data_IF_494667311533
#
_entry.id   IF_494667311533
#
_cell.length_a   1.000
_cell.length_b   1.000
_cell.length_c   1.000
_cell.angle_alpha   90.00
_cell.angle_beta   90.00
_cell.angle_gamma   90.00
#
_symmetry.space_group_name_H-M   'P 1'
#
loop_
_entity.id
_entity.type
_entity.pdbx_description
1 polymer ?
#
# COMPACT_ATOMS: atom_id res chain seq x y z
N UNK A 1 -13.59 8.02 -18.52
CA UNK A 1 -15.15 8.49 -18.07
C UNK A 1 -15.94 8.35 -17.46
N UNK A 2 -16.20 8.97 -15.86
CA UNK A 2 -17.58 8.45 -15.38
C UNK A 2 -18.65 9.08 -15.65
N UNK A 3 -20.04 7.69 -15.26
CA UNK A 3 -21.07 7.93 -15.87
C UNK A 3 -21.58 7.54 -14.54
N UNK A 4 -22.77 8.60 -14.26
CA UNK A 4 -23.65 8.71 -12.96
C UNK A 4 -24.81 8.66 -13.86
N UNK A 5 -25.77 7.82 -12.74
CA UNK A 5 -27.37 7.89 -12.93
C UNK A 5 -27.49 8.36 -11.99
N UNK A 6 -28.26 9.20 -11.66
CA UNK A 6 -29.19 9.64 -10.39
C UNK A 6 -30.49 9.19 -10.40
N UNK A 7 -31.27 8.22 -10.03
CA UNK A 7 -32.62 7.82 -10.24
C UNK A 7 -33.85 8.71 -9.75
N UNK A 8 -33.62 9.24 -8.67
CA UNK A 8 -34.44 9.79 -8.10
C UNK A 8 -34.40 11.41 -8.64
N UNK A 9 -33.47 11.63 -9.36
CA UNK A 9 -33.69 13.17 -9.75
C UNK A 9 -33.70 13.40 -11.46
N UNK A 10 -33.55 12.32 -12.02
CA UNK A 10 -34.16 11.45 -13.20
C UNK A 10 -33.03 11.82 -14.28
N UNK A 11 -31.48 12.55 -13.42
CA UNK A 11 -29.99 12.92 -14.00
C UNK A 11 -29.42 12.09 -14.66
N UNK A 12 -28.94 12.19 -16.54
CA UNK A 12 -27.34 10.93 -16.41
C UNK A 12 -26.42 12.19 -16.89
N UNK A 13 -25.41 12.25 -15.66
CA UNK A 13 -24.06 12.92 -15.57
C UNK A 13 -22.64 12.31 -16.35
N UNK A 14 -22.32 12.83 -17.30
CA UNK A 14 -20.89 12.17 -17.71
C UNK A 14 -19.97 13.00 -17.47
N UNK A 15 -18.82 13.05 -16.64
CA UNK A 15 -17.88 12.98 -16.20
C UNK A 15 -16.29 12.90 -17.42
N UNK A 16 -15.72 14.12 -17.69
CA UNK A 16 -14.33 13.48 -18.71
C UNK A 16 -13.48 14.48 -18.63
N UNK A 17 -13.68 15.38 -17.09
CA UNK A 17 -12.53 16.51 -17.02
C UNK A 17 -11.12 15.49 -15.98
N UNK A 18 -10.30 16.33 -16.36
CA UNK A 18 -8.82 15.88 -15.70
C UNK A 18 -9.22 16.66 -14.19
N UNK A 19 -8.05 15.35 -13.35
CA UNK A 19 -7.89 15.58 -11.82
C UNK A 19 -8.66 15.07 -11.48
N UNK A 20 -9.76 14.06 -11.15
CA UNK A 20 -10.68 13.15 -10.78
C UNK A 20 -9.67 11.92 -10.22
N UNK A 21 -10.16 11.67 -8.97
CA UNK A 21 -9.54 10.67 -8.06
C UNK A 21 -10.29 9.37 -8.45
N UNK A 22 -9.25 8.20 -9.03
CA UNK A 22 -9.96 6.84 -9.48
C UNK A 22 -9.68 5.94 -8.76
N UNK A 23 -10.34 5.18 -8.42
CA UNK A 23 -9.83 3.95 -7.77
C UNK A 23 -10.04 2.48 -8.15
N UNK A 24 -9.04 1.47 -8.29
CA UNK A 24 -9.49 0.31 -9.62
C UNK A 24 -10.14 -0.40 -8.65
N UNK A 25 -10.86 -1.16 -9.15
CA UNK A 25 -11.74 -2.72 -8.17
C UNK A 25 -12.23 -3.40 -9.40
N UNK A 26 -12.03 -4.68 -9.02
CA UNK A 26 -13.18 -5.87 -9.50
C UNK A 26 -14.42 -5.24 -10.31
N UNK A 27 -14.49 -6.02 -11.51
CA UNK A 27 -16.54 -5.79 -11.94
C UNK A 27 -16.96 -7.00 -11.98
N UNK A 28 -17.50 -7.21 -11.29
CA UNK A 28 -19.15 -8.18 -10.92
C UNK A 28 -20.25 -8.66 -12.12
N UNK A 29 -19.98 -9.47 -12.39
CA UNK A 29 -20.57 -9.91 -13.44
C UNK A 29 -22.42 -9.76 -13.36
N UNK A 30 -23.01 -8.98 -14.04
CA UNK A 30 -24.70 -8.26 -13.61
C UNK A 30 -25.57 -9.14 -14.45
N UNK A 31 -25.70 -9.80 -15.39
CA UNK A 31 -25.98 -10.47 -16.10
C UNK A 31 -25.39 -11.88 -17.00
N UNK A 32 -26.09 -13.14 -17.45
CA UNK A 32 -25.43 -14.07 -17.69
C UNK A 32 -24.72 -13.99 -19.10
N UNK A 33 -23.53 -14.36 -19.10
CA UNK A 33 -23.05 -14.29 -20.32
C UNK A 33 -22.72 -15.27 -20.69
N UNK A 34 -23.74 -15.24 -22.22
CA UNK A 34 -23.45 -16.70 -23.01
C UNK A 34 -21.84 -16.55 -23.69
N UNK A 35 -20.78 -15.81 -24.13
CA UNK A 35 -19.82 -15.93 -24.83
C UNK A 35 -18.94 -16.38 -23.94
N UNK A 36 -18.74 -15.53 -22.69
CA UNK A 36 -17.76 -15.95 -21.81
C UNK A 36 -18.13 -17.10 -20.98
N UNK A 37 -19.44 -17.36 -20.35
CA UNK A 37 -19.54 -18.99 -19.65
C UNK A 37 -20.20 -18.17 -18.18
N UNK A 38 -19.72 -16.83 -17.90
CA UNK A 38 -19.68 -16.32 -16.78
C UNK A 38 -21.23 -16.00 -16.31
N UNK A 39 -21.35 -16.74 -15.21
CA UNK A 39 -22.74 -16.27 -14.73
C UNK A 39 -22.86 -15.18 -13.63
N UNK A 40 -23.94 -14.59 -13.79
CA UNK A 40 -24.80 -13.75 -12.79
C UNK A 40 -23.72 -14.10 -11.21
N UNK A 41 -23.37 -12.39 -10.97
CA UNK A 41 -22.48 -12.17 -9.29
C UNK A 41 -21.28 -13.13 -9.55
N UNK A 42 -20.74 -13.56 -10.74
CA UNK A 42 -19.29 -14.00 -10.57
C UNK A 42 -18.22 -13.00 -11.24
N UNK A 43 -16.84 -12.74 -10.32
CA UNK A 43 -15.75 -11.66 -11.11
C UNK A 43 -15.66 -11.78 -12.72
N UNK A 44 -15.67 -10.54 -12.97
CA UNK A 44 -15.20 -11.06 -14.45
C UNK A 44 -13.91 -11.41 -14.41
N UNK A 45 -13.05 -11.51 -13.58
CA UNK A 45 -11.13 -12.09 -13.50
C UNK A 45 -11.67 -13.46 -13.47
N UNK A 46 -11.18 -14.19 -14.17
CA UNK A 46 -10.58 -15.76 -14.42
C UNK A 46 -9.59 -16.09 -13.47
N UNK A 47 -9.74 -17.17 -13.45
CA UNK A 47 -8.21 -18.20 -13.24
C UNK A 47 -7.39 -18.26 -14.11
N UNK A 48 -7.57 -18.39 -15.50
CA UNK A 48 -7.19 -17.83 -16.43
C UNK A 48 -6.22 -16.81 -16.89
N UNK A 49 -7.12 -15.88 -16.55
CA UNK A 49 -6.55 -14.47 -16.92
C UNK A 49 -5.72 -14.42 -15.77
N UNK A 50 -5.66 -14.61 -14.60
CA UNK A 50 -4.54 -14.80 -13.47
C UNK A 50 -3.50 -15.64 -13.71
N UNK A 51 -3.26 -16.54 -14.57
CA UNK A 51 -2.16 -17.43 -14.80
C UNK A 51 -2.00 -17.07 -15.78
N UNK A 52 -2.33 -16.47 -16.94
CA UNK A 52 -1.98 -15.65 -18.40
C UNK A 52 -0.62 -14.18 -17.65
N UNK A 53 -1.33 -13.99 -16.39
CA UNK A 53 -0.51 -12.76 -15.93
C UNK A 53 0.84 -13.22 -15.24
N UNK A 54 0.66 -14.24 -14.58
CA UNK A 54 1.69 -14.96 -13.46
C UNK A 54 2.87 -15.88 -14.51
N UNK A 55 2.28 -16.10 -15.49
CA UNK A 55 3.27 -16.94 -16.55
C UNK A 55 4.07 -15.80 -17.12
N UNK A 56 3.45 -14.37 -17.69
CA UNK A 56 4.15 -13.18 -18.14
C UNK A 56 4.78 -12.71 -16.78
N UNK A 57 4.68 -12.51 -15.82
CA UNK A 57 5.48 -11.83 -14.85
C UNK A 57 6.85 -13.38 -14.79
N UNK A 58 6.62 -13.95 -14.39
CA UNK A 58 7.41 -15.53 -14.83
C UNK A 58 9.05 -15.28 -15.87
N UNK A 59 7.93 -15.29 -17.41
CA UNK A 59 8.42 -15.51 -18.41
C UNK A 59 7.81 -13.94 -19.44
N UNK A 60 9.01 -12.96 -19.00
CA UNK A 60 8.56 -11.79 -20.16
C UNK A 60 8.67 -11.91 -21.79
N UNK A 61 7.42 -11.64 -21.92
CA UNK A 61 7.48 -11.67 -23.62
C UNK A 61 8.44 -10.97 -24.30
N UNK A 62 9.43 -11.37 -24.99
CA UNK A 62 10.00 -10.59 -25.79
C UNK A 62 10.06 -9.16 -26.47
N UNK A 63 8.20 -9.51 -27.07
CA UNK A 63 7.30 -8.05 -27.72
C UNK A 63 6.73 -7.80 -26.46
N UNK A 64 6.88 -6.30 -26.38
CA UNK A 64 5.85 -5.83 -25.43
C UNK A 64 4.62 -5.15 -25.97
N UNK A 65 3.83 -5.82 -26.86
CA UNK A 65 3.15 -5.75 -27.66
C UNK A 65 2.01 -7.37 -26.92
N UNK A 66 2.53 -8.03 -26.71
CA UNK A 66 2.17 -9.31 -26.37
C UNK A 66 1.92 -9.06 -25.16
N UNK A 67 2.06 -7.96 -24.06
CA UNK A 67 2.13 -8.18 -22.95
C UNK A 67 0.40 -7.48 -22.10
N UNK A 68 -0.20 -8.22 -21.46
CA UNK A 68 -1.33 -8.30 -21.39
C UNK A 68 -1.40 -7.15 -20.02
N UNK A 69 -0.40 -7.06 -19.09
CA UNK A 69 -0.47 -7.11 -17.99
C UNK A 69 -1.68 -6.10 -17.35
N UNK A 70 -1.79 -4.63 -16.91
CA UNK A 70 -2.91 -3.88 -16.12
C UNK A 70 -3.58 -3.39 -17.51
N UNK A 71 -3.20 -3.31 -18.41
CA UNK A 71 -3.93 -2.39 -19.43
C UNK A 71 -4.97 -3.93 -20.01
N UNK A 72 -4.63 -4.74 -20.38
CA UNK A 72 -5.26 -6.31 -20.83
C UNK A 72 -6.03 -6.46 -20.28
N UNK A 73 -6.39 -6.59 -18.54
CA UNK A 73 -7.05 -6.50 -17.66
C UNK A 73 -8.58 -5.45 -17.57
N UNK A 74 -7.88 -4.01 -18.13
CA UNK A 74 -8.94 -3.20 -18.43
C UNK A 74 -9.48 -3.63 -19.55
N UNK A 75 -9.01 -3.64 -20.54
CA UNK A 75 -9.64 -4.14 -22.12
C UNK A 75 -10.16 -5.27 -21.83
N UNK A 76 -10.16 -6.45 -21.27
CA UNK A 76 -10.82 -7.95 -20.72
C UNK A 76 -12.52 -7.37 -19.67
N UNK A 77 -12.73 -6.00 -19.51
CA UNK A 77 -13.56 -5.43 -18.38
C UNK A 77 -13.20 -6.12 -17.11
N UNK A 78 -12.06 -6.68 -16.73
CA UNK A 78 -11.87 -7.04 -15.72
C UNK A 78 -11.68 -6.08 -14.40
N UNK A 79 -11.29 -5.09 -14.54
CA UNK A 79 -10.58 -4.42 -13.96
C UNK A 79 -11.38 -2.84 -14.53
N UNK A 80 -12.43 -2.15 -13.45
CA UNK A 80 -13.07 -0.57 -13.82
C UNK A 80 -12.67 0.38 -13.09
N UNK A 81 -12.07 1.40 -13.24
CA UNK A 81 -11.96 2.62 -12.77
C UNK A 81 -13.11 3.43 -12.15
N UNK A 82 -13.55 2.88 -10.94
CA UNK A 82 -14.28 3.86 -10.37
C UNK A 82 -13.94 5.37 -9.82
N UNK A 83 -15.02 6.50 -10.11
CA UNK A 83 -14.48 7.92 -9.82
C UNK A 83 -15.57 7.86 -8.08
N UNK A 84 -15.09 8.99 -7.68
CA UNK A 84 -15.82 9.21 -6.03
C UNK A 84 -17.31 9.50 -6.36
N UNK A 85 -17.98 9.96 -7.50
CA UNK A 85 -19.25 10.13 -8.07
C UNK A 85 -19.88 8.53 -8.36
N UNK A 86 -19.03 7.98 -9.15
CA UNK A 86 -19.67 6.87 -8.91
C UNK A 86 -20.25 5.64 -8.36
N UNK A 87 -19.09 6.17 -7.47
CA UNK A 87 -18.89 5.07 -5.66
C UNK A 87 -20.31 5.11 -5.69
N UNK A 88 -21.18 6.11 -5.07
CA UNK A 88 -22.60 6.61 -4.81
C UNK A 88 -23.54 5.55 -5.49
N UNK A 89 -23.54 5.75 -6.64
CA UNK A 89 -24.56 4.52 -7.32
C UNK A 89 -23.25 2.46 -7.50
N UNK A 90 -22.55 2.49 -6.90
CA UNK A 90 -22.44 1.86 -7.30
C UNK A 90 -22.14 0.43 -5.85
N UNK A 91 -22.42 -0.71 -5.56
CA UNK A 91 -22.41 -1.73 -4.55
C UNK A 91 -21.24 -2.83 -4.50
N UNK A 92 -19.75 -1.79 -3.50
CA UNK A 92 -18.96 -2.66 -3.94
C UNK A 92 -18.59 -3.83 -2.61
N UNK A 93 -18.49 -5.17 -3.09
CA UNK A 93 -17.88 -6.15 -2.03
C UNK A 93 -16.53 -6.13 -1.15
N UNK A 94 -16.57 -6.09 -0.33
CA UNK A 94 -14.98 -6.25 0.47
C UNK A 94 -13.94 -7.57 -0.09
N UNK A 95 -14.63 -8.72 0.52
CA UNK A 95 -14.14 -9.97 -0.38
C UNK A 95 -14.53 -10.49 -0.84
N UNK A 96 -13.90 -11.42 -1.71
CA UNK A 96 -14.97 -12.31 -3.12
C UNK A 96 -15.43 -13.53 -2.13
N UNK A 97 -14.55 -14.08 -0.81
CA UNK A 97 -15.52 -14.74 0.14
C UNK A 97 -17.23 -14.03 0.14
N UNK A 98 -17.30 -13.22 0.63
CA UNK A 98 -18.54 -12.22 0.56
C UNK A 98 -19.37 -12.58 -0.63
N UNK A 99 -19.28 -12.38 -1.98
CA UNK A 99 -20.13 -12.81 -3.32
C UNK A 99 -19.95 -14.25 -3.44
N UNK A 100 -19.47 -15.14 -2.98
CA UNK A 100 -20.16 -16.77 -2.76
C UNK A 100 -20.84 -16.73 -1.86
N UNK A 101 -21.02 -16.33 -0.38
CA UNK A 101 -22.46 -16.63 0.40
C UNK A 101 -23.30 -15.39 0.08
N UNK A 102 -23.13 -14.40 -0.88
CA UNK A 102 -23.99 -13.40 -1.27
C UNK A 102 -24.70 -14.17 -2.75
N UNK A 103 -24.15 -15.54 -3.44
CA UNK A 103 -24.49 -16.24 -3.90
C UNK A 103 -25.46 -17.86 -3.65
N UNK A 104 -24.86 -18.05 -2.42
CA UNK A 104 -25.17 -18.84 -1.69
C UNK A 104 -27.00 -18.81 -0.93
N UNK A 105 -26.12 -17.54 -0.48
CA UNK A 105 -27.64 -17.04 0.24
C UNK A 105 -29.20 -16.59 -0.35
N UNK A 106 -28.36 -15.99 -2.18
CA UNK A 106 -29.67 -16.24 -3.11
C UNK A 106 -30.36 -17.45 -4.10
N UNK A 107 -29.37 -18.59 -3.83
CA UNK A 107 -29.64 -19.63 -4.17
C UNK A 107 -30.54 -20.53 -3.13
N UNK A 108 -30.86 -19.78 -1.60
CA UNK A 108 -32.01 -20.42 -0.82
C UNK A 108 -30.98 -21.12 0.03
N UNK A 109 -29.67 -21.42 0.18
CA UNK A 109 -28.92 -22.32 1.25
C UNK A 109 -28.47 -21.30 2.25
N UNK A 110 -29.23 -21.85 3.23
CA UNK A 110 -29.09 -21.19 4.70
C UNK A 110 -27.43 -21.86 4.83
N UNK A 111 -27.08 -20.46 5.33
CA UNK A 111 -25.39 -20.61 5.25
C UNK A 111 -25.47 -20.86 7.19
N UNK A 112 -25.60 -21.45 7.54
CA UNK A 112 -24.98 -21.91 9.25
C UNK A 112 -23.93 -21.30 9.17
N UNK A 113 -24.52 -20.21 10.32
CA UNK A 113 -23.50 -19.21 11.04
C UNK A 113 -22.33 -19.89 11.79
N UNK A 114 -21.96 -21.08 11.28
CA UNK A 114 -20.55 -22.53 12.05
C UNK A 114 -19.61 -20.98 12.37
N UNK A 115 -19.54 -20.67 12.98
CA UNK A 115 -18.25 -20.21 13.89
C UNK A 115 -16.86 -21.06 13.74
N UNK A 116 -16.84 -22.28 12.95
CA UNK A 116 -16.47 -23.21 12.29
C UNK A 116 -14.80 -22.98 12.26
N UNK A 117 -14.25 -23.51 13.76
CA UNK A 117 -13.03 -23.99 13.61
C UNK A 117 -11.88 -23.01 14.07
N UNK A 118 -11.95 -21.70 13.70
CA UNK A 118 -10.77 -20.59 13.99
C UNK A 118 -11.44 -19.92 14.82
N UNK A 119 -11.27 -19.68 16.44
CA UNK A 119 -11.45 -18.37 17.51
C UNK A 119 -10.79 -17.50 16.85
N UNK A 120 -9.67 -17.38 16.35
CA UNK A 120 -8.68 -16.11 16.31
C UNK A 120 -9.28 -15.22 15.14
N UNK A 121 -9.74 -15.67 14.40
CA UNK A 121 -10.34 -14.91 13.35
C UNK A 121 -11.10 -13.61 13.87
N UNK A 122 -10.89 -12.62 12.77
CA UNK A 122 -11.85 -11.25 12.86
C UNK A 122 -12.92 -11.83 12.60
N UNK A 123 -13.89 -11.16 13.15
CA UNK A 123 -15.58 -11.34 13.44
C UNK A 123 -15.77 -10.25 11.88
N UNK A 124 -16.28 -10.77 10.93
CA UNK A 124 -16.87 -10.52 9.86
C UNK A 124 -17.81 -10.00 10.04
N UNK A 125 -18.60 -8.78 9.45
CA UNK A 125 -19.67 -8.32 9.16
C UNK A 125 -21.07 -9.26 9.24
N UNK A 126 -22.16 -9.25 9.25
CA UNK A 126 -23.26 -10.48 8.82
C UNK A 126 -23.39 -9.53 7.57
N UNK A 127 -23.31 -10.23 6.37
CA UNK A 127 -24.07 -9.65 4.84
C UNK A 127 -25.77 -9.27 4.92
N UNK A 128 -26.20 -8.14 4.86
CA UNK A 128 -27.57 -7.79 4.68
C UNK A 128 -27.88 -8.69 4.03
N UNK A 129 -29.45 -9.29 4.08
CA UNK A 129 -30.05 -9.87 3.59
C UNK A 129 -30.74 -9.07 2.56
N UNK A 130 -30.99 -8.01 2.48
CA UNK A 130 -31.49 -7.29 1.75
C UNK A 130 -30.71 -6.85 0.54
N UNK A 131 -29.73 -7.03 0.36
CA UNK A 131 -28.76 -6.78 -0.64
C UNK A 131 -29.08 -7.33 -1.81
N UNK A 132 -29.65 -6.56 -2.90
CA UNK A 132 -30.40 -6.86 -4.16
C UNK A 132 -29.27 -7.39 -4.98
N UNK A 133 -27.68 -6.84 -5.70
CA UNK A 133 -26.66 -7.21 -6.25
C UNK A 133 -25.17 -6.15 -5.72
N UNK A 134 -24.32 -7.04 -6.06
CA UNK A 134 -23.06 -6.53 -5.92
C UNK A 134 -22.58 -5.87 -7.46
N UNK A 135 -22.09 -4.88 -7.85
CA UNK A 135 -21.29 -4.58 -8.94
C UNK A 135 -20.00 -4.30 -9.49
N UNK A 136 -19.23 -4.05 -7.94
CA UNK A 136 -17.91 -4.51 -7.85
C UNK A 136 -17.44 -5.34 -6.40
N UNK A 137 -15.51 -5.75 -6.79
CA UNK A 137 -15.42 -6.12 -5.74
C UNK A 137 -14.13 -5.27 -5.27
N UNK A 138 -13.86 -5.10 -4.11
CA UNK A 138 -12.44 -4.49 -3.78
C UNK A 138 -11.67 -5.59 -3.90
N UNK A 139 -10.29 -4.67 -4.61
CA UNK A 139 -9.28 -5.56 -4.81
C UNK A 139 -8.24 -6.48 -4.01
N UNK A 140 -8.28 -5.79 -2.85
CA UNK A 140 -7.84 -5.97 -1.31
C UNK A 140 -7.82 -4.71 -0.53
N UNK A 141 -8.27 -5.06 0.82
CA UNK A 141 -8.64 -3.92 1.81
C UNK A 141 -7.51 -3.08 2.32
N UNK A 142 -6.29 -3.35 2.05
CA UNK A 142 -5.14 -2.86 2.06
C UNK A 142 -4.57 -1.67 1.28
N UNK A 143 -4.97 -1.35 0.53
CA UNK A 143 -4.72 -1.11 -0.91
C UNK A 143 -5.28 0.82 -0.31
N UNK A 144 -6.48 0.30 0.44
CA UNK A 144 -6.55 2.11 1.25
C UNK A 144 -5.90 2.95 1.89
N UNK A 145 -4.70 2.42 2.45
CA UNK A 145 -3.29 2.39 2.96
C UNK A 145 -2.22 3.46 2.08
N UNK A 146 -2.57 4.45 2.85
CA UNK A 146 -1.12 5.36 2.28
C UNK A 146 0.60 4.36 2.44
N UNK A 147 1.34 5.13 1.55
CA UNK A 147 2.49 4.83 1.83
C UNK A 147 3.11 4.84 2.75
N UNK A 148 3.04 5.73 3.94
CA UNK A 148 3.94 5.69 5.33
C UNK A 148 2.69 4.72 6.69
N UNK A 149 1.55 4.24 6.05
CA UNK A 149 0.33 3.62 6.57
C UNK A 149 0.81 1.71 6.43
N UNK A 150 1.33 2.01 5.30
CA UNK A 150 1.09 0.25 4.71
C UNK A 150 2.69 -0.16 5.03
N UNK A 151 3.57 0.62 5.48
CA UNK A 151 5.06 -0.05 6.26
C UNK A 151 4.72 -0.84 7.51
N UNK A 152 3.44 -0.16 8.40
CA UNK A 152 3.27 -0.18 9.56
C UNK A 152 2.70 -1.98 9.59
N UNK A 153 3.62 -3.11 10.59
CA UNK A 153 2.98 -3.93 10.64
C UNK A 153 1.83 -4.07 11.71
N UNK A 154 1.11 -5.20 10.60
CA UNK A 154 -0.54 -5.48 11.53
C UNK A 154 -1.51 -3.95 11.92
N UNK A 155 -1.18 -2.95 11.16
CA UNK A 155 -1.76 -1.98 11.05
C UNK A 155 -3.54 -1.68 11.63
N UNK A 156 -3.88 -2.71 10.90
CA UNK A 156 -5.78 -3.11 12.14
C UNK A 156 -5.36 -3.40 13.33
N UNK A 157 -4.59 -4.02 13.76
CA UNK A 157 -4.29 -4.47 15.49
C UNK A 157 -3.78 -3.30 16.32
N UNK A 158 -4.11 -1.64 16.00
CA UNK A 158 -3.08 -1.17 16.50
C UNK A 158 -4.76 -0.25 16.89
N UNK A 159 -4.39 0.72 18.10
CA UNK A 159 -5.18 2.17 18.34
C UNK A 159 -5.16 2.76 17.40
N UNK A 160 -6.29 3.40 16.42
CA UNK A 160 -6.20 4.09 15.28
C UNK A 160 -5.18 5.40 15.26
N UNK A 161 -5.12 6.46 16.83
CA UNK A 161 -3.92 7.51 16.74
C UNK A 161 -2.75 6.77 16.38
N UNK A 162 -2.62 5.53 17.37
CA UNK A 162 -1.08 5.30 17.13
C UNK A 162 -1.21 5.11 15.62
N UNK A 163 -1.22 4.30 14.78
CA UNK A 163 -0.72 4.68 13.14
C UNK A 163 -1.02 5.76 12.88
N UNK A 164 -1.27 7.28 12.91
CA UNK A 164 -1.28 8.31 12.91
C UNK A 164 0.06 8.75 13.15
N UNK A 165 0.53 8.44 14.31
CA UNK A 165 1.96 8.98 14.59
C UNK A 165 2.99 8.25 13.87
N UNK A 166 3.07 7.61 13.75
CA UNK A 166 3.92 5.93 13.17
C UNK A 166 3.70 6.78 11.91
N UNK A 167 2.70 7.33 11.11
CA UNK A 167 2.70 7.45 9.81
C UNK A 167 3.85 9.14 9.53
N UNK A 168 3.39 9.80 10.87
CA UNK A 168 4.20 11.44 10.76
C UNK A 168 5.67 11.00 11.08
N UNK A 169 5.77 10.47 12.16
CA UNK A 169 6.89 10.23 12.43
C UNK A 169 8.26 9.42 11.43
N UNK A 170 7.62 8.33 10.97
CA UNK A 170 8.18 7.55 9.80
C UNK A 170 9.23 8.50 9.14
N UNK A 171 8.82 9.60 8.54
CA UNK A 171 8.90 10.58 7.98
C UNK A 171 10.09 10.78 7.95
N UNK A 172 10.94 11.09 9.26
CA UNK A 172 11.66 11.56 10.84
C UNK A 172 12.71 10.51 10.28
N UNK A 173 12.24 9.39 9.58
CA UNK A 173 13.60 7.71 10.32
C UNK A 173 14.19 8.32 9.28
N UNK A 174 15.97 7.44 9.84
CA UNK A 174 17.30 7.64 9.16
C UNK A 174 17.38 6.54 8.42
N UNK A 175 17.93 6.67 7.28
CA UNK A 175 18.26 5.26 6.16
C UNK A 175 18.95 5.52 5.51
N UNK A 176 18.90 4.30 4.50
CA UNK A 176 19.10 5.26 2.95
C UNK A 176 18.23 5.66 2.09
N UNK A 177 18.11 7.04 1.52
CA UNK A 177 17.38 7.48 0.79
C UNK A 177 17.34 7.45 -0.36
N UNK A 178 18.70 7.23 -0.70
CA UNK A 178 19.11 7.04 -2.14
C UNK A 178 20.23 5.61 -2.38
N UNK A 179 20.94 5.32 -3.21
CA UNK A 179 22.06 4.73 -3.14
C UNK A 179 23.12 5.82 -4.03
N UNK A 180 22.79 6.36 -4.78
CA UNK A 180 23.75 7.70 -5.03
C UNK A 180 24.11 8.87 -4.57
N UNK A 181 23.86 9.01 -2.98
CA UNK A 181 23.92 9.88 -1.80
C UNK A 181 25.44 10.49 -2.32
N UNK A 182 26.78 9.51 -2.40
CA UNK A 182 28.04 9.57 -2.43
C UNK A 182 28.30 10.41 -3.11
N UNK A 183 27.46 10.78 -4.82
CA UNK A 183 27.92 11.82 -5.33
C UNK A 183 27.27 13.18 -5.59
N UNK A 184 25.77 13.00 -4.50
CA UNK A 184 24.85 13.71 -4.74
C UNK A 184 25.50 14.79 -3.85
N UNK A 185 25.25 16.43 -3.96
CA UNK A 185 25.52 17.11 -2.89
C UNK A 185 24.45 18.03 -1.95
N UNK A 186 23.84 17.00 -1.22
CA UNK A 186 22.83 17.47 -0.65
C UNK A 186 23.28 18.82 0.34
N UNK A 187 22.24 19.88 0.71
CA UNK A 187 22.83 20.89 2.32
C UNK A 187 22.64 19.67 3.55
N UNK A 188 21.65 18.75 3.63
CA UNK A 188 22.14 17.72 5.01
C UNK A 188 21.59 16.49 4.43
N UNK A 189 22.51 15.26 5.23
CA UNK A 189 22.10 13.93 4.93
C UNK A 189 22.38 13.15 6.27
N UNK A 190 21.50 12.40 6.23
CA UNK A 190 21.87 11.20 7.11
C UNK A 190 21.51 9.86 6.80
N UNK A 191 22.72 9.13 6.90
CA UNK A 191 22.55 7.94 6.45
C UNK A 191 23.01 6.91 7.67
N UNK A 192 22.37 5.95 7.77
CA UNK A 192 22.67 4.93 8.62
C UNK A 192 23.88 3.87 8.46
N UNK A 193 24.86 3.36 9.41
CA UNK A 193 25.73 2.74 8.95
C UNK A 193 25.18 1.17 8.48
N UNK A 194 24.30 0.49 9.14
CA UNK A 194 24.09 -0.72 8.96
C UNK A 194 22.50 -1.06 9.58
N UNK A 195 21.87 -0.05 7.65
CA UNK A 195 20.75 -0.55 8.06
C UNK A 195 19.94 -1.84 8.20
N UNK A 196 18.81 -2.30 8.30
CA UNK A 196 18.39 -3.75 8.60
C UNK A 196 17.08 -3.66 7.86
N UNK A 197 16.76 -5.40 7.12
CA UNK A 197 15.32 -5.78 6.94
C UNK A 197 14.28 -5.74 7.79
N UNK A 198 13.67 -4.99 7.83
CA UNK A 198 12.28 -5.42 8.85
C UNK A 198 12.01 -7.09 8.94
N UNK A 199 11.42 -7.70 10.26
CA UNK A 199 11.37 -9.14 10.15
C UNK A 199 10.11 -8.86 9.72
N UNK A 200 9.00 -8.61 10.83
CA UNK A 200 7.55 -8.35 10.28
C UNK A 200 7.48 -7.11 8.90
N UNK A 201 7.14 -8.30 7.63
CA UNK A 201 6.79 -7.11 6.61
C UNK A 201 5.66 -7.52 6.26
N UNK A 202 5.04 -6.33 5.51
CA UNK A 202 3.82 -6.31 4.82
C UNK A 202 4.03 -6.85 3.74
N UNK A 203 3.05 -7.42 2.64
CA UNK A 203 3.29 -7.06 1.47
C UNK A 203 3.70 -5.59 0.67
N UNK A 204 2.81 -4.93 0.70
CA UNK A 204 3.19 -3.59 -0.03
C UNK A 204 4.64 -2.94 0.20
N UNK A 205 5.45 -3.34 1.51
CA UNK A 205 6.83 -3.41 1.05
C UNK A 205 7.62 -3.48 -0.13
N UNK A 206 7.01 -4.60 -0.76
CA UNK A 206 7.59 -4.88 -1.65
C UNK A 206 7.62 -4.34 -2.81
N UNK A 207 6.26 -3.45 -3.38
CA UNK A 207 5.83 -2.29 -3.96
C UNK A 207 6.81 -1.10 -4.11
N UNK A 208 7.07 -0.85 -2.41
CA UNK A 208 7.52 0.28 -2.16
C UNK A 208 9.34 -0.13 -2.13
N UNK A 209 9.52 -1.33 -2.52
CA UNK A 209 11.28 -1.37 -2.51
C UNK A 209 12.11 -0.89 -0.99
N UNK A 210 10.83 -0.90 0.04
CA UNK A 210 10.78 -0.56 1.28
C UNK A 210 12.47 -1.59 2.14
N UNK A 211 12.15 -2.88 1.22
CA UNK A 211 13.19 -3.95 1.81
C UNK A 211 14.71 -3.60 1.03
N UNK A 212 14.65 -2.90 0.40
CA UNK A 212 16.25 -2.78 -0.59
C UNK A 212 16.72 -1.76 -0.08
N UNK A 213 15.79 -0.39 0.34
CA UNK A 213 16.43 0.47 1.21
C UNK A 213 15.80 0.66 2.43
N UNK A 214 16.34 0.07 3.42
CA UNK A 214 15.69 0.38 4.63
C UNK A 214 16.12 1.22 5.89
N UNK A 215 14.60 1.78 6.24
CA UNK A 215 15.42 2.92 6.91
C UNK A 215 15.09 2.48 8.61
N UNK A 216 15.82 1.51 9.43
CA UNK A 216 15.86 1.20 10.58
C UNK A 216 16.63 -0.15 10.58
N UNK A 217 16.72 -0.44 11.91
CA UNK A 217 17.69 -1.89 12.01
C UNK A 217 16.47 -2.24 13.48
N UNK A 218 16.93 -3.59 13.19
CA UNK A 218 15.92 -4.78 14.67
C UNK A 218 16.92 -4.85 15.77
N UNK A 219 16.32 -4.49 16.71
CA UNK A 219 17.00 -4.41 17.99
C UNK A 219 16.33 -5.22 18.81
N UNK A 220 17.21 -6.19 19.34
CA UNK A 220 16.46 -7.16 20.74
C UNK A 220 15.88 -6.12 21.77
N UNK A 221 14.36 -5.96 21.61
CA UNK A 221 14.00 -5.07 23.01
C UNK A 221 13.25 -6.20 24.37
N UNK A 222 13.54 -5.80 25.59
CA UNK A 222 12.85 -6.36 26.54
C UNK A 222 11.89 -5.18 27.37
N UNK A 223 10.75 -5.58 27.67
CA UNK A 223 10.08 -4.92 28.37
C UNK A 223 9.98 -5.53 29.48
N UNK A 224 10.42 -4.40 30.82
CA UNK A 224 10.55 -4.89 32.07
C UNK A 224 10.69 -3.61 32.76
N UNK A 225 10.04 -3.25 34.01
CA UNK A 225 10.65 -2.35 34.86
C UNK A 225 12.21 -2.60 35.71
N UNK A 226 13.23 -1.96 35.11
CA UNK A 226 14.17 -2.09 35.45
C UNK A 226 15.20 -0.50 36.19
N UNK A 227 15.69 -0.64 36.87
CA UNK A 227 16.38 0.27 37.45
C UNK A 227 15.43 1.51 37.77
N UNK A 228 14.66 1.96 37.36
CA UNK A 228 13.74 3.34 37.03
C UNK A 228 14.29 4.17 36.10
N UNK A 229 15.53 4.09 35.24
CA UNK A 229 15.60 4.89 33.97
C UNK A 229 14.78 5.16 32.80
N UNK A 230 13.63 3.92 33.21
CA UNK A 230 12.93 3.51 32.14
C UNK A 230 11.58 3.94 32.18
N UNK A 231 11.27 5.28 32.88
CA UNK A 231 10.06 5.49 33.26
C UNK A 231 9.61 6.86 31.83
N UNK A 232 8.24 6.82 32.15
CA UNK A 232 7.72 8.33 30.74
C UNK A 232 8.39 7.99 29.38
N UNK A 233 7.94 7.02 29.19
CA UNK A 233 8.64 7.12 27.82
C UNK A 233 9.78 6.97 27.00
N UNK A 234 10.93 6.72 28.52
CA UNK A 234 12.14 6.50 27.89
C UNK A 234 12.56 5.41 28.42
N UNK A 235 13.47 5.12 27.33
CA UNK A 235 14.12 3.72 27.28
C UNK A 235 15.76 3.53 27.16
N UNK A 236 16.39 2.93 27.92
CA UNK A 236 17.81 2.17 27.99
C UNK A 236 18.17 1.81 27.00
N UNK A 237 19.39 1.75 27.09
CA UNK A 237 20.05 1.51 26.28
C UNK A 237 21.42 0.33 26.02
N UNK A 238 21.51 -0.71 25.85
CA UNK A 238 22.68 -1.61 26.04
C UNK A 238 24.21 -0.63 25.55
N UNK A 239 24.91 -0.12 26.14
CA UNK A 239 26.33 0.51 25.95
C UNK A 239 27.11 -0.22 24.91
N UNK A 240 27.35 -1.46 25.40
CA UNK A 240 28.37 -2.25 24.53
C UNK A 240 27.54 -2.58 23.16
N UNK A 241 26.22 -2.77 23.24
CA UNK A 241 25.66 -2.88 21.64
C UNK A 241 25.95 -1.27 20.80
N UNK A 242 25.62 -0.01 21.31
CA UNK A 242 26.34 0.74 21.09
C UNK A 242 27.81 0.95 20.28
N UNK A 243 28.34 0.84 21.17
CA UNK A 243 29.82 0.61 20.88
C UNK A 243 30.57 -0.05 19.30
N UNK A 244 29.63 -1.38 19.40
CA UNK A 244 29.75 -2.11 18.13
C UNK A 244 28.77 -1.66 16.98
N UNK A 245 27.74 -0.26 17.30
CA UNK A 245 27.51 0.43 16.05
C UNK A 245 26.16 -0.02 15.46
N UNK A 246 25.35 0.02 16.87
CA UNK A 246 24.38 0.02 16.82
C UNK A 246 23.56 1.33 16.52
N UNK A 247 22.45 1.75 15.53
CA UNK A 247 21.98 3.07 15.04
C UNK A 247 23.16 4.20 15.09
N UNK A 248 24.59 3.96 14.69
CA UNK A 248 25.47 4.51 14.12
C UNK A 248 24.67 5.68 13.00
N UNK A 249 25.24 7.06 13.06
CA UNK A 249 25.02 7.54 11.71
C UNK A 249 25.89 7.80 11.03
N UNK A 250 26.08 8.86 9.92
CA UNK A 250 26.62 9.77 9.31
C UNK A 250 26.06 11.12 8.94
N UNK A 251 26.06 12.08 9.52
CA UNK A 251 26.36 13.16 8.74
C UNK A 251 26.76 14.08 7.72
N UNK A 252 26.02 14.60 7.31
CA UNK A 252 26.86 15.31 5.85
C UNK A 252 26.00 16.86 6.13
N UNK A 253 26.97 17.48 5.83
CA UNK A 253 26.63 18.61 5.54
C UNK A 253 27.50 19.29 4.13
N UNK A 254 26.93 19.90 3.01
CA UNK A 254 26.90 20.72 2.24
C UNK A 254 27.50 22.23 2.36
N UNK A 255 28.51 22.76 1.93
CA UNK A 255 28.33 24.26 1.33
C UNK A 255 28.62 24.79 0.15
N UNK A 256 27.46 25.33 -0.14
CA UNK A 256 27.73 26.44 -1.19
C UNK A 256 28.06 27.54 -1.85
N UNK A 257 29.61 28.18 -2.02
CA UNK A 257 29.30 29.35 -2.39
C UNK A 257 29.65 29.80 -3.92
N UNK A 258 29.09 31.17 -4.01
CA UNK A 258 29.60 31.75 -5.40
C UNK A 258 30.38 32.53 -5.68
N UNK A 259 31.44 33.01 -6.39
CA UNK A 259 32.10 34.05 -6.24
C UNK A 259 30.78 34.87 -7.58
N UNK A 260 30.70 35.94 -6.86
CA UNK A 260 30.54 37.22 -7.62
C UNK A 260 30.98 38.35 -8.46
N UNK A 261 30.74 37.52 -9.80
CA UNK A 261 31.72 38.62 -10.86
C UNK A 261 30.49 39.52 -11.55
N UNK A 262 30.63 40.78 -11.49
CA UNK A 262 30.07 41.47 -12.45
C UNK A 262 30.04 40.84 -13.93
N UNK A 263 29.02 40.51 -14.51
CA UNK A 263 28.65 39.59 -15.40
C UNK A 263 29.48 38.53 -15.81
N UNK A 264 29.44 37.44 -14.60
CA UNK A 264 30.02 36.36 -15.29
C UNK A 264 29.38 35.59 -13.42
N UNK A 265 28.78 34.51 -13.15
CA UNK A 265 28.57 33.78 -12.20
C UNK A 265 29.26 32.35 -11.92
N UNK A 266 30.73 31.92 -11.27
CA UNK A 266 30.95 30.98 -10.95
C UNK A 266 30.29 30.33 -9.97
N UNK A 267 29.93 28.76 -9.83
CA UNK A 267 29.80 28.33 -8.56
C UNK A 267 30.11 27.06 -8.27
N UNK A 268 30.98 27.24 -7.18
CA UNK A 268 31.40 26.13 -6.59
C UNK A 268 30.77 25.30 -5.24
N UNK A 269 30.77 24.38 -4.44
CA UNK A 269 30.14 23.62 -4.27
C UNK A 269 31.22 22.36 -3.59
N UNK A 270 30.99 22.27 -2.21
CA UNK A 270 31.81 21.45 -1.49
C UNK A 270 31.30 20.81 -0.24
N UNK A 271 31.13 19.26 -0.02
CA UNK A 271 31.12 18.48 1.09
C UNK A 271 31.77 18.25 2.24
N UNK A 272 31.31 18.36 3.42
CA UNK A 272 32.16 18.16 4.30
C UNK A 272 31.24 16.80 5.13
N UNK A 273 32.10 15.87 5.39
CA UNK A 273 31.54 14.36 6.10
C UNK A 273 32.11 14.80 7.88
N UNK A 274 30.72 15.05 8.32
CA UNK A 274 30.57 15.17 9.90
C UNK A 274 30.47 14.21 10.47
N UNK A 275 31.34 13.64 11.22
CA UNK A 275 31.10 12.83 12.32
C UNK A 275 30.58 13.16 13.26
N UNK A 276 29.24 12.57 13.59
CA UNK A 276 28.48 12.98 14.92
C UNK A 276 29.73 12.19 15.98
N UNK A 277 29.79 12.83 17.14
CA UNK A 277 29.96 12.48 18.34
C UNK A 277 29.74 11.24 18.75
#
# INVERSE_FOLDING_TARGET
>A
VSLVREIRDQEFKIFSDAGRVMRPVFTVQQEDDPETGIEKGHLVLTKELVNKLAKEQAEPPEDASEKIGWEGLIRAGAVEYLDAEEEETSMICMTPEDLELYRLQKAGVALDDDIGDDLNKRLKTKTNPTTHMYTHCEIHPSMILGICASIIPFPDHNQSPRNTYQSAMGKQAMGFFLTNYSRRMDTMANILYYPQKPLATTRSMEFLKFRELPAGQNAIVAIACYSGYNQEDSVIMNQSSIDRGLFRSLFFRSYSDQEKKVGLKTNLTMMVLLHPA
#
